data_IF_293727556453
#
_entry.id   IF_293727556453
#
_cell.length_a   1.000
_cell.length_b   1.000
_cell.length_c   1.000
_cell.angle_alpha   90.00
_cell.angle_beta   90.00
_cell.angle_gamma   90.00
#
_symmetry.space_group_name_H-M   'P 1'
#
loop_
_entity.id
_entity.type
_entity.pdbx_description
1 polymer ?
#
# COMPACT_ATOMS: atom_id res chain seq x y z
N UNK A 1 2.43 -19.62 -30.06
CA UNK A 1 1.94 -19.22 -28.74
C UNK A 1 2.30 -18.06 -28.14
N UNK A 2 3.72 -17.25 -28.47
CA UNK A 2 4.08 -16.52 -27.77
C UNK A 2 3.07 -15.21 -27.86
N UNK A 3 2.55 -15.02 -28.66
CA UNK A 3 1.65 -13.50 -29.21
C UNK A 3 0.50 -13.78 -28.24
N UNK A 4 0.09 -15.09 -28.47
CA UNK A 4 -1.36 -15.18 -27.62
C UNK A 4 -0.93 -14.92 -26.09
N UNK A 5 -0.02 -15.71 -25.73
CA UNK A 5 0.03 -15.65 -24.14
C UNK A 5 0.36 -14.34 -23.81
N UNK A 6 1.15 -13.45 -24.74
CA UNK A 6 1.65 -12.04 -24.23
C UNK A 6 -0.28 -11.23 -24.26
N UNK A 7 -0.89 -11.35 -25.23
CA UNK A 7 -2.00 -10.71 -25.06
C UNK A 7 -3.10 -11.23 -23.84
N UNK A 8 -2.76 -12.39 -23.48
CA UNK A 8 -3.83 -12.81 -22.42
C UNK A 8 -3.44 -12.33 -21.15
N UNK A 9 -1.95 -12.16 -21.24
CA UNK A 9 -0.93 -11.51 -19.75
C UNK A 9 -1.35 -10.37 -19.75
N UNK A 10 -1.76 -9.54 -20.49
CA UNK A 10 -2.40 -7.50 -20.59
C UNK A 10 -3.26 -7.71 -20.52
N UNK A 11 -4.70 -8.23 -20.67
CA UNK A 11 -5.70 -8.48 -20.15
C UNK A 11 -6.03 -8.89 -18.89
N UNK A 12 -5.04 -9.50 -18.63
CA UNK A 12 -4.97 -9.85 -16.61
C UNK A 12 -5.37 -8.16 -15.82
N UNK A 13 -6.23 -8.45 -15.33
CA UNK A 13 -6.62 -6.82 -14.12
C UNK A 13 -5.19 -7.04 -12.95
N UNK A 14 -4.40 -6.10 -12.75
CA UNK A 14 -3.45 -5.88 -12.18
C UNK A 14 -3.62 -6.06 -10.42
N UNK A 15 -4.73 -6.15 -9.90
CA UNK A 15 -4.92 -6.54 -8.78
C UNK A 15 -5.01 -8.10 -8.27
N UNK A 16 -4.61 -9.09 -9.62
CA UNK A 16 -4.65 -10.15 -9.51
C UNK A 16 -3.39 -10.62 -9.09
N UNK A 17 -2.09 -10.11 -9.69
CA UNK A 17 -1.34 -9.99 -9.59
C UNK A 17 -0.60 -9.63 -7.84
N UNK A 18 -0.98 -8.73 -7.58
CA UNK A 18 -1.14 -7.87 -6.10
C UNK A 18 -1.70 -8.94 -5.11
N UNK A 19 -2.79 -9.85 -5.52
CA UNK A 19 -3.05 -10.37 -4.44
C UNK A 19 -2.36 -11.99 -4.26
N UNK A 20 -1.70 -12.39 -5.59
CA UNK A 20 -0.59 -13.40 -5.79
C UNK A 20 0.47 -12.89 -4.85
N UNK A 21 0.79 -11.65 -4.64
CA UNK A 21 2.35 -11.42 -4.23
C UNK A 21 2.40 -11.45 -3.09
N UNK A 22 0.85 -10.28 -2.38
CA UNK A 22 0.49 -10.53 -1.13
C UNK A 22 0.51 -12.16 -0.40
N UNK A 23 -0.43 -12.18 -0.70
CA UNK A 23 -0.60 -14.29 -0.38
C UNK A 23 0.60 -14.59 -0.07
N UNK A 24 1.78 -14.32 -0.99
CA UNK A 24 2.98 -15.25 -0.86
C UNK A 24 3.86 -14.70 0.25
N UNK A 25 3.47 -13.49 0.45
CA UNK A 25 4.41 -12.66 1.51
C UNK A 25 3.81 -13.19 2.81
N UNK A 26 2.28 -13.10 2.66
CA UNK A 26 1.63 -13.37 4.10
C UNK A 26 2.43 -14.93 4.51
N UNK A 27 2.10 -16.25 3.59
CA UNK A 27 2.69 -17.55 3.88
C UNK A 27 3.77 -17.35 4.14
N UNK A 28 5.09 -16.94 3.38
CA UNK A 28 6.17 -16.57 3.32
C UNK A 28 6.51 -16.55 5.32
N UNK A 29 6.24 -14.92 5.70
CA UNK A 29 5.90 -14.68 6.98
C UNK A 29 5.79 -15.47 7.89
N UNK A 30 4.71 -15.91 7.76
CA UNK A 30 3.94 -17.04 8.56
C UNK A 30 4.47 -17.81 8.92
N UNK A 31 5.56 -18.51 7.42
CA UNK A 31 6.35 -20.00 8.04
C UNK A 31 7.90 -19.65 8.09
N UNK A 32 8.59 -18.44 7.75
CA UNK A 32 9.36 -18.22 7.86
C UNK A 32 9.85 -17.25 9.00
N UNK A 33 8.80 -16.24 8.90
CA UNK A 33 9.34 -15.41 10.32
C UNK A 33 8.43 -15.48 11.54
N UNK A 34 8.04 -16.20 11.68
CA UNK A 34 7.38 -16.29 12.49
C UNK A 34 6.15 -14.99 13.12
N UNK A 35 5.24 -14.95 12.36
CA UNK A 35 4.59 -13.67 12.39
C UNK A 35 3.25 -14.21 13.44
N UNK A 36 3.18 -13.59 14.48
CA UNK A 36 2.24 -13.68 15.50
C UNK A 36 1.02 -13.36 15.07
N UNK A 37 0.41 -14.16 14.07
CA UNK A 37 -1.33 -14.42 13.03
C UNK A 37 -1.30 -15.28 13.08
N UNK A 38 -2.81 -15.61 13.76
CA UNK A 38 -3.46 -16.82 13.49
C UNK A 38 -4.51 -17.03 12.61
N UNK A 39 -4.32 -18.09 11.90
CA UNK A 39 -4.89 -18.72 11.24
C UNK A 39 -6.70 -17.85 10.81
N UNK A 40 -7.33 -17.97 12.15
CA UNK A 40 -8.72 -17.08 12.55
C UNK A 40 -8.38 -16.08 12.33
N UNK A 41 -7.47 -15.37 12.71
CA UNK A 41 -7.43 -13.58 12.07
C UNK A 41 -7.66 -13.36 11.01
N UNK A 42 -6.42 -14.12 10.27
CA UNK A 42 -6.59 -14.19 8.73
C UNK A 42 -7.84 -14.26 8.16
N UNK A 43 -9.08 -15.43 8.80
CA UNK A 43 -9.96 -15.48 8.35
C UNK A 43 -10.76 -14.50 8.57
N UNK A 44 -10.91 -13.79 9.68
CA UNK A 44 -11.82 -13.10 9.98
C UNK A 44 -11.34 -11.65 9.37
N UNK A 45 -11.22 -11.76 8.65
CA UNK A 45 -10.27 -10.17 8.56
C UNK A 45 -10.78 -10.20 6.64
N UNK A 46 -10.89 -11.80 6.32
CA UNK A 46 -11.11 -11.30 4.78
C UNK A 46 -12.43 -11.37 4.74
N UNK A 47 -13.29 -12.41 5.18
CA UNK A 47 -14.58 -12.61 5.98
C UNK A 47 -15.37 -10.96 6.05
N UNK A 48 -14.44 -10.30 6.79
CA UNK A 48 -15.06 -9.04 7.05
C UNK A 48 -15.01 -7.91 6.23
N UNK A 49 -13.64 -8.13 5.36
CA UNK A 49 -13.09 -6.92 4.66
C UNK A 49 -15.03 -7.46 3.26
N UNK A 50 -14.87 -8.70 2.75
CA UNK A 50 -15.73 -8.86 1.98
C UNK A 50 -17.41 -8.96 1.90
N UNK A 51 -17.59 -9.15 3.38
CA UNK A 51 -18.76 -8.89 3.68
C UNK A 51 -19.20 -7.39 4.20
N UNK A 52 -18.42 -6.37 4.61
CA UNK A 52 -18.43 -5.22 4.72
C UNK A 52 -18.44 -4.45 3.20
N UNK A 53 -17.06 -5.03 2.17
CA UNK A 53 -17.46 -4.51 0.60
C UNK A 53 -18.73 -5.10 -0.30
N UNK A 54 -19.44 -6.19 0.28
CA UNK A 54 -21.09 -6.10 0.16
C UNK A 54 -21.99 -5.77 0.30
N UNK A 55 -21.82 -4.82 2.00
CA UNK A 55 -22.95 -4.56 2.45
C UNK A 55 -22.84 -3.53 1.89
N UNK A 56 -21.97 -2.14 1.68
CA UNK A 56 -21.84 -1.42 0.85
C UNK A 56 -21.90 -1.20 -0.87
N UNK A 57 -21.67 -2.26 -1.51
CA UNK A 57 -22.30 -2.17 -2.94
C UNK A 57 -23.57 -2.26 -3.11
N UNK A 58 -24.54 -3.16 -2.20
CA UNK A 58 -25.85 -3.64 -2.06
C UNK A 58 -26.43 -2.62 -1.74
N UNK A 59 -26.40 -2.03 -0.86
CA UNK A 59 -26.59 -0.86 0.32
C UNK A 59 -27.08 0.46 -0.63
N UNK A 60 -25.67 1.28 -1.46
CA UNK A 60 -25.67 1.62 -1.83
C UNK A 60 -26.07 2.02 -3.37
N UNK A 61 -26.80 2.22 -3.81
CA UNK A 61 -27.56 1.86 -5.78
C UNK A 61 -26.60 3.09 -6.26
N UNK A 62 -25.38 2.94 -6.08
CA UNK A 62 -24.39 3.95 -7.00
C UNK A 62 -24.63 3.40 -8.08
N UNK A 63 -24.58 3.86 -9.65
CA UNK A 63 -24.06 3.04 -10.69
C UNK A 63 -22.58 2.92 -11.17
N UNK A 64 -22.31 1.48 -11.68
CA UNK A 64 -21.11 0.96 -11.60
C UNK A 64 -20.47 0.56 -10.99
N UNK A 65 -20.96 0.21 -9.40
CA UNK A 65 -20.25 0.42 -8.39
C UNK A 65 -20.40 -1.54 -7.95
N UNK A 66 -21.41 -2.14 -8.87
CA UNK A 66 -21.65 -3.56 -8.56
C UNK A 66 -20.45 -4.25 -9.60
N UNK A 67 -19.32 -4.04 -9.15
CA UNK A 67 -18.25 -4.94 -9.70
C UNK A 67 -17.34 -5.83 -9.04
N UNK A 68 -16.88 -7.01 -10.06
CA UNK A 68 -15.75 -7.96 -9.18
C UNK A 68 -14.64 -6.98 -8.32
N UNK A 69 -14.18 -6.00 -9.53
CA UNK A 69 -12.99 -5.21 -9.23
C UNK A 69 -13.05 -4.89 -7.56
N UNK A 70 -14.51 -4.45 -7.12
CA UNK A 70 -14.38 -4.47 -5.39
C UNK A 70 -13.98 -5.10 -5.05
N UNK A 71 -14.30 -6.41 -5.34
CA UNK A 71 -13.96 -7.63 -4.23
C UNK A 71 -12.61 -7.58 -3.93
N UNK A 72 -11.81 -7.50 -5.09
CA UNK A 72 -10.36 -7.91 -5.37
C UNK A 72 -9.76 -7.05 -4.35
N UNK A 73 -10.54 -5.69 -4.79
CA UNK A 73 -9.68 -4.92 -4.27
C UNK A 73 -9.99 -4.72 -2.00
N UNK A 74 -11.50 -5.40 -1.83
CA UNK A 74 -11.63 -5.97 -0.63
C UNK A 74 -10.28 -7.05 -0.02
N UNK A 75 -9.82 -7.97 -0.44
CA UNK A 75 -8.96 -9.01 -0.54
C UNK A 75 -7.53 -8.39 -0.52
N UNK A 76 -7.02 -7.50 -1.43
CA UNK A 76 -5.32 -6.80 -1.11
C UNK A 76 -6.05 -5.79 -0.48
N UNK A 77 -6.80 -5.23 -0.21
CA UNK A 77 -6.34 -4.37 1.24
C UNK A 77 -6.75 -5.46 2.64
N UNK A 78 -7.21 -6.31 2.54
CA UNK A 78 -7.35 -7.24 3.97
C UNK A 78 -6.02 -8.68 3.81
N UNK A 79 -5.40 -8.22 2.79
CA UNK A 79 -3.86 -9.65 3.18
C UNK A 79 -2.84 -8.49 3.51
N UNK A 80 -2.78 -6.82 2.79
CA UNK A 80 -2.12 -5.76 3.23
C UNK A 80 -2.47 -5.52 5.17
N UNK A 81 -3.62 -5.48 5.60
CA UNK A 81 -3.44 -5.56 7.02
C UNK A 81 -3.28 -6.62 7.33
N UNK A 82 -3.26 -7.87 7.55
CA UNK A 82 -2.69 -8.98 7.71
C UNK A 82 -1.04 -8.74 7.69
N UNK A 83 -0.87 -8.52 7.01
CA UNK A 83 0.92 -8.29 7.01
C UNK A 83 1.22 -7.24 8.15
N UNK A 84 0.42 -5.98 7.98
CA UNK A 84 1.05 -5.25 8.54
C UNK A 84 0.72 -4.86 10.15
N UNK A 85 -0.16 -5.47 10.54
CA UNK A 85 -0.88 -5.43 12.14
C UNK A 85 -1.21 -6.46 12.59
N UNK A 86 -0.79 -6.54 13.97
CA UNK A 86 -0.56 -8.07 14.89
C UNK A 86 -1.97 -7.24 16.39
N UNK A 87 -2.44 -8.17 16.79
CA UNK A 87 -3.46 -7.81 18.11
C UNK A 87 -3.41 -9.07 18.86
N UNK A 88 -3.16 -8.72 19.54
CA UNK A 88 -4.16 -9.92 20.87
C UNK A 88 -5.57 -10.51 21.18
N UNK A 89 -6.35 -9.61 20.27
CA UNK A 89 -7.49 -10.24 20.26
C UNK A 89 -8.00 -10.42 18.93
N UNK A 90 -8.61 -11.41 18.24
CA UNK A 90 -8.67 -12.01 17.43
C UNK A 90 -9.81 -10.97 16.52
N UNK A 91 -10.98 -9.91 17.45
CA UNK A 91 -11.68 -9.33 16.82
C UNK A 91 -11.37 -7.69 16.55
N UNK A 92 -10.05 -7.52 16.55
CA UNK A 92 -9.34 -6.34 16.49
C UNK A 92 -9.47 -6.05 14.60
N UNK A 93 -8.77 -7.74 14.24
CA UNK A 93 -8.69 -7.17 12.82
C UNK A 93 -10.03 -7.42 11.92
N UNK A 94 -11.37 -7.68 12.06
CA UNK A 94 -12.15 -7.69 11.61
C UNK A 94 -12.89 -6.54 11.87
N UNK A 95 -12.77 -5.85 13.01
CA UNK A 95 -12.91 -4.37 13.28
C UNK A 95 -12.17 -3.59 12.04
N UNK A 96 -11.21 -3.28 12.59
CA UNK A 96 -10.13 -2.45 10.80
C UNK A 96 -10.42 -3.20 9.91
N UNK A 97 -10.38 -4.17 9.52
CA UNK A 97 -10.65 -4.91 7.87
C UNK A 97 -12.23 -4.14 7.56
N UNK A 98 -13.45 -3.96 8.52
CA UNK A 98 -14.42 -2.98 7.94
C UNK A 98 -14.61 -1.26 8.11
N UNK A 99 -13.24 -1.37 8.91
CA UNK A 99 -13.34 0.89 8.96
C UNK A 99 -12.04 0.57 8.04
N UNK A 100 -11.39 0.07 7.34
CA UNK A 100 -10.57 0.01 6.06
C UNK A 100 -11.74 -0.18 4.81
N UNK A 101 -12.43 -0.99 4.43
CA UNK A 101 -13.42 -0.83 3.52
C UNK A 101 -14.73 -0.20 3.76
N UNK A 102 -15.11 0.28 4.88
CA UNK A 102 -15.85 1.48 4.64
C UNK A 102 -15.09 2.50 4.39
N UNK A 103 -14.30 2.87 4.71
CA UNK A 103 -13.69 4.50 4.07
C UNK A 103 -13.16 4.66 2.81
N UNK A 104 -13.40 3.51 1.85
CA UNK A 104 -13.92 4.12 0.79
C UNK A 104 -15.02 3.96 -0.05
N UNK A 105 -15.99 3.91 0.45
CA UNK A 105 -17.21 4.49 0.59
C UNK A 105 -17.92 6.18 1.49
N UNK A 106 -17.02 5.93 2.48
CA UNK A 106 -17.56 7.36 3.33
C UNK A 106 -16.56 8.81 2.87
N UNK A 107 -15.32 8.30 2.46
CA UNK A 107 -14.15 9.24 2.57
C UNK A 107 -13.52 9.30 0.85
N UNK A 108 -14.55 9.99 0.41
CA UNK A 108 -14.39 9.74 -1.05
C UNK A 108 -13.86 11.71 -1.77
N UNK A 109 -13.22 11.20 -2.92
CA UNK A 109 -13.39 12.84 -3.17
C UNK A 109 -13.38 12.75 -5.06
N UNK A 110 -13.96 14.12 -5.57
CA UNK A 110 -13.68 14.13 -6.80
C UNK A 110 -15.13 14.41 -7.34
N UNK A 111 -15.43 14.39 -8.82
CA UNK A 111 -16.79 14.77 -9.34
C UNK A 111 -17.71 13.29 -9.19
N UNK A 112 -19.04 13.66 -9.33
CA UNK A 112 -19.90 12.59 -8.85
C UNK A 112 -20.11 11.49 -9.82
N UNK A 113 -19.32 11.23 -10.73
CA UNK A 113 -19.03 9.98 -12.09
C UNK A 113 -17.79 9.72 -11.89
N UNK A 114 -17.07 10.00 -11.43
CA UNK A 114 -15.82 9.63 -10.78
C UNK A 114 -14.85 9.88 -9.74
N UNK A 115 -15.99 9.26 -8.46
CA UNK A 115 -15.21 9.33 -7.18
C UNK A 115 -14.68 8.36 -7.03
N UNK A 116 -12.91 8.68 -6.54
CA UNK A 116 -12.00 7.91 -6.04
C UNK A 116 -12.04 8.28 -4.11
N UNK A 117 -11.63 6.76 -3.68
CA UNK A 117 -11.14 6.94 -2.29
C UNK A 117 -10.02 7.64 -2.18
N UNK A 118 -9.81 8.32 -0.29
CA UNK A 118 -8.81 9.68 -0.46
C UNK A 118 -7.53 8.61 0.26
N UNK A 119 -7.97 7.57 1.12
CA UNK A 119 -7.40 7.03 1.98
C UNK A 119 -7.00 5.57 1.44
N UNK A 120 -6.00 5.30 1.60
CA UNK A 120 -5.43 4.16 1.05
C UNK A 120 -6.19 3.10 2.31
N UNK A 121 -6.85 2.28 2.39
CA UNK A 121 -7.14 1.77 3.27
C UNK A 121 -6.65 0.89 4.22
N UNK A 122 -5.76 0.04 3.11
CA UNK A 122 -4.94 -0.90 4.65
C UNK A 122 -4.08 0.15 5.31
N UNK A 123 -3.96 1.51 4.63
CA UNK A 123 -2.79 2.29 5.33
C UNK A 123 -3.93 2.78 6.63
N UNK A 124 -5.24 2.80 6.27
CA UNK A 124 -6.19 4.14 7.43
C UNK A 124 -5.97 2.47 9.10
N UNK A 125 -6.34 1.93 8.26
CA UNK A 125 -6.59 0.51 9.13
C UNK A 125 -4.97 0.37 9.80
N UNK A 126 -4.15 0.08 9.52
CA UNK A 126 -3.39 -0.02 9.96
C UNK A 126 -2.51 1.66 10.93
N UNK A 127 -3.18 2.86 10.61
CA UNK A 127 -3.05 3.87 11.15
C UNK A 127 -3.96 3.70 12.21
N UNK A 128 -5.10 3.61 12.31
CA UNK A 128 -6.12 2.95 13.29
C UNK A 128 -5.99 2.32 14.32
N UNK A 129 -4.96 1.40 13.70
CA UNK A 129 -4.63 -0.20 15.20
C UNK A 129 -3.36 0.88 15.79
N UNK A 130 -2.76 1.43 15.45
CA UNK A 130 -1.58 1.74 15.97
C UNK A 130 -2.03 3.20 17.10
N UNK A 131 -3.04 4.13 16.30
CA UNK A 131 -3.07 5.12 16.92
C UNK A 131 -4.54 5.19 18.20
N UNK A 132 -5.26 3.83 18.08
CA UNK A 132 -6.29 4.32 18.65
C UNK A 132 -6.88 2.97 19.51
N UNK A 133 -6.24 1.30 18.99
CA UNK A 133 -6.65 0.29 19.11
C UNK A 133 -5.72 -0.30 20.73
N UNK A 134 -6.23 -0.32 21.95
CA UNK A 134 -5.30 -0.99 22.72
C UNK A 134 -5.05 -2.72 22.44
N UNK A 135 -3.69 -3.20 22.70
CA UNK A 135 -3.92 -4.16 21.97
C UNK A 135 -3.50 -4.63 20.59
N UNK A 136 -3.03 -3.49 19.74
CA UNK A 136 -3.27 -3.82 18.88
C UNK A 136 -1.64 -3.21 18.05
N UNK A 137 -1.07 -3.45 17.49
CA UNK A 137 0.44 -2.99 17.02
C UNK A 137 0.92 -3.34 15.49
N UNK A 138 1.72 -2.25 15.06
CA UNK A 138 2.17 -2.02 13.53
C UNK A 138 3.67 -3.08 13.85
N UNK A 139 3.66 -4.12 12.45
CA UNK A 139 4.64 -5.07 12.64
C UNK A 139 5.42 -5.32 10.70
N UNK A 140 5.73 -4.26 10.24
CA UNK A 140 6.35 -3.72 9.41
C UNK A 140 7.78 -4.03 9.07
N UNK A 141 8.03 -4.41 10.11
CA UNK A 141 8.96 -4.54 10.43
C UNK A 141 10.31 -5.72 10.32
N UNK A 142 9.30 -6.90 10.17
CA UNK A 142 9.78 -8.57 10.58
C UNK A 142 10.19 -8.99 9.74
N UNK A 143 10.03 -8.44 8.12
CA UNK A 143 11.12 -8.44 6.50
C UNK A 143 12.40 -9.06 6.92
N UNK A 144 13.01 -7.56 8.04
CA UNK A 144 14.00 -7.68 8.20
C UNK A 144 14.95 -6.95 6.91
N UNK A 145 16.38 -7.01 6.61
CA UNK A 145 16.95 -6.58 5.41
C UNK A 145 17.65 -7.29 4.52
N UNK A 146 17.15 -9.09 4.34
CA UNK A 146 17.21 -10.28 3.71
C UNK A 146 17.32 -9.59 2.54
N UNK A 147 18.84 -10.15 1.99
CA UNK A 147 18.49 -9.96 0.48
C UNK A 147 17.71 -10.54 -0.73
N UNK A 148 17.35 -11.72 -0.36
CA UNK A 148 16.66 -12.44 -1.24
C UNK A 148 14.94 -11.70 -1.35
N UNK A 149 14.53 -11.55 0.71
CA UNK A 149 13.29 -11.03 0.65
C UNK A 149 13.46 -9.32 -0.22
N UNK A 150 14.42 -8.90 -0.07
CA UNK A 150 14.24 -7.70 -0.85
C UNK A 150 14.23 -7.63 -2.21
N UNK A 151 14.81 -8.80 -2.75
CA UNK A 151 14.75 -8.77 -4.33
C UNK A 151 13.55 -9.72 -4.86
N UNK A 152 13.01 -10.38 -4.11
CA UNK A 152 11.17 -10.38 -3.93
C UNK A 152 10.13 -9.61 -4.26
N UNK A 153 10.32 -8.36 -3.31
CA UNK A 153 10.05 -7.51 -3.05
C UNK A 153 9.74 -6.55 -4.30
N UNK A 154 11.18 -6.16 -4.97
CA UNK A 154 11.38 -5.26 -5.91
C UNK A 154 11.00 -5.90 -7.58
N UNK A 155 11.14 -7.39 -7.48
CA UNK A 155 11.35 -7.78 -8.72
C UNK A 155 8.99 -7.69 -8.71
N UNK A 156 7.88 -8.70 -8.21
CA UNK A 156 7.47 -8.83 -7.80
C UNK A 156 6.23 -7.42 -7.88
N UNK A 157 6.59 -6.11 -6.63
CA UNK A 157 6.57 -5.02 -6.72
C UNK A 157 6.42 -3.94 -7.89
N UNK A 158 7.38 -4.21 -8.68
CA UNK A 158 7.98 -3.48 -10.07
C UNK A 158 7.20 -3.68 -11.06
N UNK A 159 6.53 -5.18 -11.08
CA UNK A 159 6.08 -5.54 -12.20
C UNK A 159 4.46 -4.99 -11.52
N UNK A 160 4.03 -5.19 -10.26
CA UNK A 160 2.94 -4.16 -10.04
C UNK A 160 2.66 -3.09 -10.40
N UNK A 161 3.87 -2.55 -9.81
CA UNK A 161 3.66 -0.79 -10.24
C UNK A 161 3.60 -0.58 -11.58
N UNK A 162 4.84 -1.11 -12.68
CA UNK A 162 4.66 -0.85 -13.72
C UNK A 162 2.98 -1.43 -14.69
N UNK A 163 2.76 -2.65 -13.91
CA UNK A 163 0.99 -2.81 -14.96
C UNK A 163 0.12 -1.46 -14.25
N UNK A 164 0.35 -0.53 -13.13
CA UNK A 164 -0.57 0.19 -12.56
C UNK A 164 -0.07 1.81 -12.91
N UNK A 165 0.90 1.72 -13.57
CA UNK A 165 1.99 3.02 -14.18
C UNK A 165 2.15 3.68 -13.29
N UNK A 166 2.55 3.01 -11.51
CA UNK A 166 2.76 4.14 -10.78
C UNK A 166 4.53 3.80 -10.15
N UNK A 167 5.47 2.75 -11.04
CA UNK A 167 6.60 2.88 -11.05
C UNK A 167 7.81 4.26 -10.56
N UNK A 168 6.90 5.60 -11.08
CA UNK A 168 7.76 6.41 -11.02
C UNK A 168 7.77 7.25 -9.39
N UNK A 169 6.42 6.78 -9.03
CA UNK A 169 6.14 7.06 -7.00
C UNK A 169 6.95 6.16 -6.71
N UNK A 170 7.04 5.14 -6.74
CA UNK A 170 7.84 3.89 -5.58
C UNK A 170 9.71 4.53 -6.65
N UNK A 171 9.86 4.81 -7.27
CA UNK A 171 11.46 4.98 -7.61
C UNK A 171 11.49 6.26 -7.11
N UNK A 172 10.67 7.45 -7.20
CA UNK A 172 10.69 8.67 -6.73
C UNK A 172 10.81 8.66 -5.16
N UNK A 173 10.29 7.79 -4.72
CA UNK A 173 10.20 7.56 -2.85
C UNK A 173 11.04 7.00 -2.52
N UNK A 174 11.53 5.69 -3.30
CA UNK A 174 13.14 4.75 -3.25
C UNK A 174 14.17 5.81 -3.00
N UNK A 175 14.22 6.96 -3.81
CA UNK A 175 15.82 7.66 -4.37
C UNK A 175 15.92 8.67 -3.30
N UNK A 176 14.61 9.75 -3.19
CA UNK A 176 14.34 10.27 -2.08
C UNK A 176 14.91 9.96 -0.70
N UNK A 177 14.29 8.52 -0.43
CA UNK A 177 14.64 7.80 0.75
C UNK A 177 16.09 7.60 1.11
N UNK A 178 16.72 7.02 0.16
CA UNK A 178 17.83 6.85 -0.14
C UNK A 178 18.86 8.05 0.32
N UNK A 179 18.74 9.03 -0.28
CA UNK A 179 19.18 10.47 -0.40
C UNK A 179 19.64 10.60 1.33
N UNK A 180 18.38 10.80 1.23
CA UNK A 180 18.64 11.19 2.77
C UNK A 180 18.70 10.69 4.08
N UNK A 181 18.82 9.42 3.93
CA UNK A 181 19.42 8.05 4.80
C UNK A 181 21.26 8.39 4.10
N UNK A 182 21.79 8.69 3.41
CA UNK A 182 23.01 8.55 2.74
C UNK A 182 23.80 9.83 3.30
N UNK A 183 22.69 11.27 3.37
CA UNK A 183 23.05 12.50 4.23
C UNK A 183 23.28 12.17 5.36
N UNK A 184 22.31 11.79 6.23
CA UNK A 184 22.05 11.53 7.46
C UNK A 184 23.01 10.86 8.24
N UNK A 185 23.92 9.98 7.32
CA UNK A 185 25.24 9.08 7.61
C UNK A 185 26.34 9.56 7.58
N UNK A 186 26.08 10.75 6.52
CA UNK A 186 27.33 11.41 6.45
C UNK A 186 27.59 12.40 7.65
N UNK A 187 26.19 12.81 7.43
CA UNK A 187 26.12 13.85 8.45
C UNK A 187 26.74 13.73 9.85
N UNK A 188 26.53 12.01 10.28
CA UNK A 188 26.79 11.40 11.63
C UNK A 188 28.20 10.90 11.60
N UNK A 189 29.02 11.49 10.45
CA UNK A 189 30.61 10.82 10.24
C UNK A 189 30.88 9.30 10.03
N UNK A 190 30.00 8.66 9.37
CA UNK A 190 29.76 7.25 9.80
C UNK A 190 31.31 6.97 8.32
N UNK A 191 32.21 6.07 9.31
CA UNK A 191 33.05 5.71 8.30
C UNK A 191 32.45 4.80 7.08
N UNK A 192 32.89 4.31 6.01
CA UNK A 192 32.59 4.42 4.46
C UNK A 192 32.12 3.00 4.77
N UNK A 193 32.57 2.24 5.21
CA UNK A 193 32.48 0.63 5.06
C UNK A 193 31.13 0.57 5.98
N UNK A 194 30.79 0.81 7.13
CA UNK A 194 30.16 0.31 8.06
C UNK A 194 28.81 1.04 7.49
N UNK A 195 28.96 2.49 6.94
CA UNK A 195 27.64 3.55 6.43
C UNK A 195 27.35 2.85 5.51
N UNK A 196 28.09 2.13 4.29
CA UNK A 196 27.48 1.72 2.83
C UNK A 196 26.39 0.26 3.48
N UNK A 197 26.99 -0.59 4.55
CA UNK A 197 26.37 -1.60 4.56
C UNK A 197 24.73 -1.43 5.50
N UNK A 198 24.66 0.27 6.58
CA UNK A 198 23.80 0.59 7.48
C UNK A 198 22.83 1.25 6.34
N UNK A 199 23.21 1.31 5.17
CA UNK A 199 22.59 2.35 4.33
C UNK A 199 22.07 1.09 3.39
N UNK A 200 22.76 0.23 2.86
CA UNK A 200 22.09 -0.77 1.64
C UNK A 200 20.89 -1.87 3.12
N UNK A 201 21.34 -1.97 3.98
CA UNK A 201 20.33 -2.63 4.89
C UNK A 201 19.19 -1.55 5.22
N UNK A 202 19.09 -0.49 4.93
CA UNK A 202 18.22 0.27 5.36
C UNK A 202 17.06 0.65 3.96
N UNK A 203 17.86 0.94 2.72
CA UNK A 203 16.94 0.57 1.80
C UNK A 203 16.67 -0.94 1.20
N UNK A 204 17.35 -1.38 1.67
CA UNK A 204 16.72 -3.18 1.44
C UNK A 204 15.79 -4.02 2.68
N UNK A 205 15.17 -2.92 3.61
CA UNK A 205 14.05 -3.45 4.61
C UNK A 205 13.15 -3.75 3.48
N UNK A 206 12.28 -5.14 4.29
CA UNK A 206 11.07 -5.40 3.40
C UNK A 206 9.98 -4.40 3.76
N UNK A 207 10.01 -3.14 4.97
CA UNK A 207 9.47 -2.84 5.27
C UNK A 207 9.03 -1.81 4.61
N UNK A 208 10.11 -0.92 3.95
CA UNK A 208 10.17 0.23 3.12
C UNK A 208 10.16 -0.31 2.03
N UNK A 209 10.37 -1.31 0.77
CA UNK A 209 10.16 -1.53 -0.06
C UNK A 209 8.73 -2.10 -0.30
N UNK A 210 7.95 -2.90 0.65
CA UNK A 210 6.46 -3.08 0.29
C UNK A 210 5.74 -2.11 0.19
N UNK A 211 6.04 -0.81 1.39
CA UNK A 211 5.70 0.58 1.33
C UNK A 211 5.53 0.95 -0.17
N UNK A 212 6.80 0.90 -0.45
CA UNK A 212 7.45 1.73 -1.80
C UNK A 212 6.43 0.89 -2.78
N UNK A 213 6.08 0.08 -3.17
CA UNK A 213 5.66 -1.33 -3.88
C UNK A 213 4.36 -1.44 -4.15
N UNK A 214 3.61 -1.31 -2.95
CA UNK A 214 2.31 -1.78 -2.32
C UNK A 214 1.34 -0.90 -1.49
N UNK A 215 1.95 0.33 -1.49
CA UNK A 215 1.32 1.20 -0.43
C UNK A 215 1.08 2.63 -0.79
N UNK A 216 2.09 3.45 -1.36
CA UNK A 216 2.74 4.71 -1.87
C UNK A 216 2.46 5.09 -3.15
N UNK A 217 1.97 3.33 -3.83
CA UNK A 217 1.88 3.22 -5.08
C UNK A 217 0.66 3.47 -5.49
N UNK A 218 -0.38 2.58 -5.00
CA UNK A 218 -2.04 2.74 -5.17
C UNK A 218 -2.42 4.18 -6.06
N UNK A 219 -2.57 3.63 -7.37
CA UNK A 219 -3.49 4.58 -8.07
C UNK A 219 -4.70 5.38 -8.09
N UNK A 220 -5.26 4.81 -6.98
CA UNK A 220 -6.19 5.24 -6.59
C UNK A 220 -6.59 6.42 -5.24
N UNK A 221 -5.27 6.55 -4.71
CA UNK A 221 -4.72 7.45 -4.09
C UNK A 221 -3.34 8.59 -3.66
N UNK A 222 -3.09 8.63 -5.26
CA UNK A 222 -2.05 9.34 -5.20
C UNK A 222 -2.58 10.59 -6.31
N UNK A 223 -1.61 11.49 -6.43
CA UNK A 223 -1.85 12.47 -7.17
C UNK A 223 -1.96 12.20 -9.11
N UNK A 224 -2.56 12.32 -9.60
CA UNK A 224 -3.05 11.68 -10.83
C UNK A 224 -1.83 12.53 -12.21
N UNK A 225 -1.40 13.50 -11.89
CA UNK A 225 -0.09 14.24 -12.90
C UNK A 225 1.30 14.00 -12.46
N UNK A 226 1.72 13.44 -13.33
CA UNK A 226 2.91 12.68 -13.34
C UNK A 226 4.41 13.53 -12.15
N UNK A 227 4.39 15.09 -12.96
CA UNK A 227 5.64 15.42 -11.80
C UNK A 227 4.66 15.99 -10.58
N UNK A 228 3.63 16.31 -10.31
CA UNK A 228 3.10 16.11 -8.97
C UNK A 228 2.94 14.65 -7.97
N UNK A 229 2.98 14.16 -8.71
CA UNK A 229 3.23 12.25 -8.05
C UNK A 229 4.72 12.46 -7.54
N UNK A 230 5.92 12.88 -8.26
CA UNK A 230 6.92 12.26 -8.28
C UNK A 230 6.86 13.29 -6.73
N UNK A 231 6.78 15.23 -6.94
CA UNK A 231 6.86 15.63 -5.63
C UNK A 231 6.25 15.22 -4.31
N UNK A 232 5.03 14.60 -4.55
CA UNK A 232 4.45 13.58 -3.41
C UNK A 232 4.92 12.27 -2.94
N UNK A 233 5.45 11.58 -3.71
CA UNK A 233 6.87 11.00 -3.44
C UNK A 233 7.66 11.17 -2.43
N UNK A 234 8.38 12.37 -2.97
CA UNK A 234 9.38 12.93 -2.14
C UNK A 234 9.43 13.67 -0.97
N UNK A 235 8.30 14.71 -0.93
CA UNK A 235 7.36 14.73 0.25
C UNK A 235 7.45 13.70 1.62
N UNK A 236 6.24 12.46 1.01
CA UNK A 236 6.54 11.11 1.64
C UNK A 236 7.36 11.05 2.61
N UNK A 237 8.62 10.98 1.84
CA UNK A 237 9.92 10.37 2.16
C UNK A 237 10.36 11.25 2.74
N UNK A 238 10.37 12.62 2.76
CA UNK A 238 10.86 13.69 3.22
C UNK A 238 10.33 13.59 4.89
N UNK A 239 8.63 13.66 5.13
CA UNK A 239 7.98 14.12 6.17
C UNK A 239 7.88 12.63 7.07
N UNK A 240 8.54 11.17 6.72
CA UNK A 240 8.73 9.99 7.11
C UNK A 240 9.99 9.96 7.73
N UNK A 241 10.95 10.56 6.83
CA UNK A 241 12.47 10.57 7.65
C UNK A 241 12.53 11.48 8.54
N UNK A 242 11.67 12.86 8.51
CA UNK A 242 11.55 13.66 9.64
C UNK A 242 11.26 13.13 11.28
N UNK A 243 9.51 12.37 10.63
CA UNK A 243 9.24 11.33 11.68
C UNK A 243 10.10 10.63 12.54
N UNK A 244 10.64 9.87 11.82
CA UNK A 244 11.70 8.62 12.36
C UNK A 244 13.17 9.16 12.72
N UNK A 245 13.90 9.92 12.31
CA UNK A 245 14.92 10.07 12.21
C UNK A 245 15.29 11.69 13.26
N UNK A 246 14.39 12.57 12.72
CA UNK A 246 14.51 13.93 13.94
C UNK A 246 13.93 13.94 15.09
N UNK A 247 12.08 13.63 14.71
CA UNK A 247 11.79 13.23 16.05
C UNK A 247 11.25 12.02 16.94
N UNK A 248 12.26 11.13 16.40
CA UNK A 248 12.06 10.26 17.03
C UNK A 248 11.36 9.16 17.33
N UNK A 249 10.26 9.07 16.51
CA UNK A 249 8.86 8.72 16.46
C UNK A 249 8.58 7.41 15.86
N UNK A 250 7.74 6.04 15.85
CA UNK A 250 7.86 4.68 15.29
C UNK A 250 7.01 5.05 14.13
N UNK A 251 7.01 4.66 13.18
CA UNK A 251 5.98 4.17 12.22
C UNK A 251 5.29 4.89 11.02
N UNK A 252 6.91 6.18 11.02
CA UNK A 252 6.49 7.50 9.90
C UNK A 252 5.97 7.36 8.73
N UNK A 253 6.14 5.75 7.79
CA UNK A 253 6.16 5.68 6.78
C UNK A 253 4.32 5.72 6.87
N UNK A 254 3.35 4.68 7.38
CA UNK A 254 2.09 4.65 7.65
C UNK A 254 1.58 6.32 8.27
N UNK A 255 2.00 6.66 9.22
CA UNK A 255 1.13 8.17 9.83
C UNK A 255 1.50 9.10 8.65
N UNK A 256 2.83 9.53 8.23
CA UNK A 256 2.91 11.05 6.82
C UNK A 256 2.34 10.39 6.19
N UNK A 257 1.79 8.64 5.13
CA UNK A 257 1.06 8.58 4.27
C UNK A 257 -0.12 9.03 4.28
N UNK A 258 -0.80 8.22 5.95
CA UNK A 258 -1.98 8.71 6.35
C UNK A 258 -1.91 10.27 6.11
N UNK A 259 -1.64 11.17 6.45
CA UNK A 259 -1.60 12.63 6.59
C UNK A 259 -1.65 12.94 5.12
N UNK A 260 -0.87 12.46 4.35
CA UNK A 260 -0.60 13.13 3.17
C UNK A 260 -1.62 13.14 2.31
N UNK A 261 -2.11 11.86 2.58
CA UNK A 261 -3.17 11.30 1.38
C UNK A 261 -4.64 12.61 1.32
N UNK A 262 -4.67 13.30 2.44
CA UNK A 262 -5.55 14.32 2.69
C UNK A 262 -5.31 15.31 1.45
N UNK A 263 -3.64 15.66 1.18
CA UNK A 263 -3.32 16.63 -0.11
C UNK A 263 -3.44 15.99 -1.23
N UNK A 264 -3.76 15.02 -1.61
CA UNK A 264 -4.00 14.25 -2.81
C UNK A 264 -5.27 14.55 -3.57
N UNK A 265 -6.84 14.94 -2.84
CA UNK A 265 -7.78 15.61 -3.45
C UNK A 265 -7.53 17.26 -3.96
N UNK A 266 -6.97 18.42 -3.28
CA UNK A 266 -6.22 19.51 -3.55
C UNK A 266 -4.91 19.04 -4.20
N UNK A 267 -4.40 18.69 -4.51
CA UNK A 267 -3.63 18.34 -5.56
C UNK A 267 -3.96 17.87 -6.76
N UNK A 268 -5.14 17.21 -6.83
CA UNK A 268 -5.93 16.79 -8.18
C UNK A 268 -6.95 18.06 -8.85
N UNK A 269 -7.36 18.53 -7.82
CA UNK A 269 -7.99 19.91 -7.90
C UNK A 269 -7.06 21.05 -8.59
N UNK A 270 -5.70 21.38 -8.03
CA UNK A 270 -4.98 22.40 -8.71
C UNK A 270 -4.11 21.42 -10.06
N UNK A 271 -3.74 20.71 -10.13
CA UNK A 271 -3.01 19.88 -11.41
C UNK A 271 -4.21 18.46 -12.34
N UNK A 272 -5.04 19.21 -12.54
CA UNK A 272 -6.14 18.49 -13.31
C UNK A 272 -5.48 17.40 -13.99
N UNK A 273 -5.93 16.45 -13.95
CA UNK A 273 -5.73 15.23 -15.35
C UNK A 273 -6.40 14.02 -15.02
N UNK A 274 -6.72 12.87 -16.30
CA UNK A 274 -7.84 11.87 -16.03
C UNK A 274 -6.91 10.69 -15.17
N UNK A 275 -8.48 10.59 -14.73
CA UNK A 275 -8.33 9.86 -13.23
C UNK A 275 -7.62 8.63 -13.69
N UNK A 276 -7.12 7.78 -12.73
CA UNK A 276 -6.91 6.34 -13.30
C UNK A 276 -8.25 5.33 -13.03
N UNK A 277 -8.52 4.77 -13.95
CA UNK A 277 -9.68 3.59 -14.09
C UNK A 277 -8.93 2.01 -14.05
N UNK A 278 -9.25 1.43 -13.54
CA UNK A 278 -9.62 0.07 -13.79
C UNK A 278 -9.42 -0.34 -15.08
N UNK A 279 -9.19 -1.41 -16.03
CA UNK A 279 -9.73 -1.66 -17.56
C UNK A 279 -10.84 -2.52 -17.23
N UNK A 280 -11.91 -1.92 -17.53
CA UNK A 280 -12.76 -3.09 -17.73
C UNK A 280 -12.15 -4.88 -18.56
N UNK A 281 -12.84 -6.17 -17.86
CA UNK A 281 -12.47 -7.03 -18.57
C UNK A 281 -13.04 -6.75 -20.67
N UNK A 282 -12.33 -6.37 -21.61
CA UNK A 282 -12.45 -6.39 -22.90
C UNK A 282 -14.34 -6.67 -23.44
N UNK A 283 -15.10 -7.89 -22.76
CA UNK A 283 -16.46 -8.43 -22.92
C UNK A 283 -17.31 -7.34 -21.89
N UNK A 284 -17.13 -6.58 -21.61
CA UNK A 284 -18.62 -5.53 -21.39
C UNK A 284 -18.92 -5.22 -22.06
N UNK A 285 -20.28 -5.73 -22.60
CA UNK A 285 -20.73 -4.79 -24.31
C UNK A 285 -21.66 -3.23 -23.41
N UNK A 286 -21.23 -2.30 -24.09
CA UNK A 286 -21.27 -0.93 -23.80
C UNK A 286 -22.63 -1.03 -23.55
#
# INVERSE_FOLDING_TARGET
LGLRLKCQWQRLDARWFQLLFLASFLVLGALARDFALTGLQVLLTLISALLTQAAWQWGMDLPGQKSWGGYLSALVSSLGLCILVRADNAWIHPLLASLAMSSKYLIRSGPAVCRSHVLNPANLAAFAAWAWLPGAWLSPGQWGADSLAALWFMALGGLVTQRVSRWDVSLSFLAAWALLLALRLWLLDYAWNPGAAMWLQQIGNGAVLLFAFFMISDPMTTPQRHSVRIGYAVLVALGAFVWQYLLFRPHGLIVVLFAASWLVPLCNYLWPQARFAWQAPANSPA
#
